data_IF_520127331387
#
_entry.id   IF_520127331387
#
_cell.length_a   1.000
_cell.length_b   1.000
_cell.length_c   1.000
_cell.angle_alpha   90.00
_cell.angle_beta   90.00
_cell.angle_gamma   90.00
#
_symmetry.space_group_name_H-M   'P 1'
#
loop_
_entity.id
_entity.type
_entity.pdbx_description
1 polymer ?
#
# COMPACT_ATOMS: atom_id res chain seq x y z
N UNK A 1 50.00 -2.98 5.36
CA UNK A 1 49.04 -3.81 5.07
C UNK A 1 48.13 -3.10 4.64
N UNK A 2 47.49 -2.72 3.68
CA UNK A 2 45.96 -2.33 3.62
C UNK A 2 45.02 -3.41 4.04
N UNK A 3 43.95 -2.74 4.70
CA UNK A 3 42.96 -3.70 4.91
C UNK A 3 42.38 -3.60 3.86
N UNK A 4 42.16 -4.26 3.12
CA UNK A 4 41.50 -4.43 1.82
C UNK A 4 39.64 -4.62 2.35
N UNK A 5 38.90 -3.38 2.39
CA UNK A 5 37.69 -3.34 2.78
C UNK A 5 36.66 -4.14 1.25
N UNK A 6 36.81 -5.40 1.75
CA UNK A 6 36.18 -5.83 0.26
C UNK A 6 34.57 -5.29 0.61
N UNK A 7 34.40 -4.36 -0.02
CA UNK A 7 32.35 -3.45 -0.04
C UNK A 7 32.32 -4.91 -0.70
N UNK A 8 31.24 -5.46 -0.35
CA UNK A 8 30.65 -6.31 -0.45
C UNK A 8 29.49 -6.22 -1.75
N UNK A 9 29.14 -5.52 -2.99
CA UNK A 9 28.83 -4.93 -4.14
C UNK A 9 26.85 -5.94 -4.35
N UNK A 10 26.43 -5.11 -4.03
CA UNK A 10 25.00 -5.77 -4.45
C UNK A 10 24.19 -5.36 -6.03
N UNK A 11 24.11 -6.19 -6.79
CA UNK A 11 23.99 -5.87 -8.27
C UNK A 11 22.61 -6.30 -8.26
N UNK A 12 21.73 -6.29 -8.25
CA UNK A 12 20.15 -6.59 -9.20
C UNK A 12 20.04 -6.84 -10.72
N UNK A 13 18.78 -7.59 -10.88
CA UNK A 13 18.94 -8.14 -12.24
C UNK A 13 18.79 -6.79 -12.91
N UNK A 14 18.58 -7.19 -14.57
CA UNK A 14 18.68 -6.27 -15.11
C UNK A 14 17.22 -6.37 -15.61
N UNK A 15 16.97 -4.67 -15.85
CA UNK A 15 15.24 -4.62 -16.11
C UNK A 15 14.87 -4.43 -14.57
N UNK A 16 15.71 -4.48 -13.54
CA UNK A 16 15.01 -4.07 -12.24
C UNK A 16 13.95 -3.12 -12.18
N UNK A 17 13.16 -2.95 -11.43
CA UNK A 17 12.00 -1.68 -11.34
C UNK A 17 12.43 -0.56 -10.12
N UNK A 18 13.14 0.60 -10.38
CA UNK A 18 13.97 1.49 -9.48
C UNK A 18 12.94 2.51 -9.61
N UNK A 19 12.21 2.92 -8.51
CA UNK A 19 11.32 3.98 -8.38
C UNK A 19 10.89 3.79 -6.74
N UNK A 20 9.30 4.77 -7.09
CA UNK A 20 8.53 5.00 -5.65
C UNK A 20 7.48 4.73 -5.50
N UNK A 21 6.23 5.01 -4.94
CA UNK A 21 4.72 5.04 -5.03
C UNK A 21 4.38 6.41 -4.12
N UNK A 22 3.14 6.65 -4.51
CA UNK A 22 2.36 7.53 -3.84
C UNK A 22 0.73 7.32 -4.11
N UNK A 23 -0.27 8.18 -3.36
CA UNK A 23 -1.73 7.88 -3.67
C UNK A 23 -1.88 8.97 -4.02
N UNK A 24 -3.16 9.29 -4.50
CA UNK A 24 -4.24 10.29 -4.80
C UNK A 24 -4.08 11.04 -3.71
N UNK A 25 -5.05 10.49 -3.07
CA UNK A 25 -5.52 11.63 -1.56
C UNK A 25 -4.52 11.85 -0.94
N UNK A 26 -3.34 11.45 -0.83
CA UNK A 26 -2.23 11.75 0.14
C UNK A 26 -1.29 12.69 -0.84
N UNK A 27 -1.26 12.83 -1.64
CA UNK A 27 -0.33 13.72 -2.53
C UNK A 27 -0.90 14.89 -3.40
N UNK A 28 -2.33 14.86 -4.63
CA UNK A 28 -2.85 15.48 -5.38
C UNK A 28 -3.31 16.78 -4.97
N UNK A 29 -4.12 16.91 -3.63
CA UNK A 29 -4.76 18.07 -3.17
C UNK A 29 -6.45 18.04 -4.12
N UNK A 30 -7.14 18.87 -3.60
CA UNK A 30 -8.63 19.29 -4.09
C UNK A 30 -8.98 21.32 -4.53
N UNK A 31 -8.84 21.03 -5.76
CA UNK A 31 -8.98 22.67 -6.03
C UNK A 31 -10.37 23.19 -6.35
N UNK A 32 -10.93 24.48 -6.26
CA UNK A 32 -12.29 25.20 -7.29
C UNK A 32 -11.95 24.63 -8.37
N UNK A 33 -13.27 24.24 -9.02
CA UNK A 33 -13.27 23.93 -10.59
C UNK A 33 -12.75 22.63 -10.90
N UNK A 34 -12.10 21.93 -9.83
CA UNK A 34 -11.13 20.74 -10.44
C UNK A 34 -12.57 19.46 -10.44
N UNK A 35 -13.40 19.53 -10.31
CA UNK A 35 -14.66 18.43 -10.12
C UNK A 35 -14.73 17.31 -9.39
N UNK A 36 -13.29 17.27 -9.24
CA UNK A 36 -13.54 15.84 -7.76
C UNK A 36 -14.22 16.07 -6.88
N UNK A 37 -15.41 14.82 -6.69
CA UNK A 37 -16.20 14.79 -5.41
C UNK A 37 -15.42 14.39 -4.10
N UNK A 38 -16.34 15.03 -3.05
CA UNK A 38 -15.51 13.96 -1.62
C UNK A 38 -15.36 12.57 -1.80
N UNK A 39 -14.43 12.04 -0.99
CA UNK A 39 -14.20 10.98 -0.19
C UNK A 39 -14.37 10.97 1.23
N UNK A 40 -13.93 9.41 1.60
CA UNK A 40 -14.41 9.43 3.35
C UNK A 40 -12.94 10.40 3.84
N UNK A 41 -11.87 10.75 3.37
CA UNK A 41 -11.09 11.37 3.85
C UNK A 41 -11.43 12.78 4.39
N UNK A 42 -11.89 13.36 2.97
CA UNK A 42 -12.09 14.64 2.45
C UNK A 42 -13.84 15.28 3.89
N UNK A 43 -14.83 13.76 4.19
CA UNK A 43 -15.56 14.00 4.93
C UNK A 43 -15.43 13.53 6.62
N UNK A 44 -14.14 12.90 6.86
CA UNK A 44 -13.83 12.77 7.67
C UNK A 44 -12.87 13.72 8.81
N UNK A 45 -12.14 14.23 7.77
CA UNK A 45 -11.15 15.89 8.14
C UNK A 45 -12.32 16.56 8.88
N UNK A 46 -13.22 16.87 7.75
CA UNK A 46 -14.41 17.96 7.92
C UNK A 46 -14.93 17.89 9.25
N UNK A 47 -15.53 16.29 9.51
CA UNK A 47 -16.25 16.15 11.29
C UNK A 47 -15.34 15.96 12.11
N UNK A 48 -14.35 15.53 11.75
CA UNK A 48 -13.42 15.81 13.28
C UNK A 48 -11.96 15.84 12.90
N UNK A 49 -11.36 17.68 12.60
CA UNK A 49 -10.22 18.07 12.18
C UNK A 49 -8.75 18.00 13.36
N UNK A 50 -9.97 17.54 14.44
CA UNK A 50 -8.88 17.26 15.81
C UNK A 50 -8.35 15.73 15.99
N UNK A 51 -9.00 14.86 14.95
CA UNK A 51 -7.94 13.58 14.89
C UNK A 51 -7.08 13.87 14.33
N UNK A 52 -6.57 14.78 13.59
CA UNK A 52 -5.81 14.76 12.28
C UNK A 52 -4.73 15.76 13.18
N UNK A 53 -3.39 15.20 12.83
CA UNK A 53 -2.10 16.23 13.33
C UNK A 53 -2.10 17.51 13.02
N UNK A 54 -1.98 18.31 13.71
CA UNK A 54 -2.23 20.23 13.22
C UNK A 54 -3.36 20.51 12.70
N UNK A 55 -4.49 19.91 12.48
CA UNK A 55 -5.80 20.07 11.69
C UNK A 55 -5.79 20.45 10.68
N UNK A 56 -4.61 19.56 10.00
CA UNK A 56 -3.89 19.30 8.70
C UNK A 56 -4.84 18.61 7.75
N UNK A 57 -5.79 18.54 7.04
CA UNK A 57 -6.55 17.74 5.64
C UNK A 57 -5.73 17.83 4.79
N UNK A 58 -6.91 17.02 3.97
CA UNK A 58 -6.02 16.63 2.54
C UNK A 58 -6.53 17.06 1.38
N UNK A 59 -6.96 18.86 1.74
CA UNK A 59 -7.45 19.73 0.36
C UNK A 59 -6.18 20.38 0.21
N UNK A 60 -5.09 20.47 0.55
CA UNK A 60 -3.73 21.15 0.40
C UNK A 60 -2.73 19.90 -0.17
N UNK A 61 -2.44 18.81 0.64
CA UNK A 61 -1.32 17.95 0.53
C UNK A 61 -0.01 18.22 -0.48
N UNK A 62 0.34 17.42 -1.08
CA UNK A 62 1.39 18.06 -1.79
C UNK A 62 1.47 18.58 -3.41
N UNK A 63 0.07 19.06 -3.73
CA UNK A 63 -0.23 19.93 -4.67
C UNK A 63 0.26 19.21 -6.31
N UNK A 64 0.45 17.50 -6.20
CA UNK A 64 0.42 17.00 -7.20
C UNK A 64 -0.18 17.21 -8.85
N UNK A 65 -1.92 17.56 -8.33
CA UNK A 65 -2.11 17.61 -9.28
C UNK A 65 -1.99 18.90 -10.19
N UNK A 66 -1.39 20.00 -9.22
CA UNK A 66 -0.59 21.30 -10.16
C UNK A 66 1.01 21.02 -10.40
N UNK A 67 1.66 20.17 -9.93
CA UNK A 67 3.01 19.97 -10.07
C UNK A 67 3.56 19.11 -10.52
N UNK A 68 2.80 17.91 -11.03
CA UNK A 68 3.28 16.63 -11.28
C UNK A 68 4.33 16.88 -12.55
N UNK A 69 4.54 17.62 -13.32
CA UNK A 69 5.25 18.04 -13.99
C UNK A 69 6.76 18.06 -13.93
N UNK A 70 6.85 19.02 -12.94
CA UNK A 70 7.85 19.23 -12.05
C UNK A 70 8.58 17.94 -11.25
N UNK A 71 7.40 17.25 -10.41
CA UNK A 71 7.44 16.50 -9.44
C UNK A 71 8.09 14.79 -10.65
N UNK A 72 7.88 14.18 -12.06
CA UNK A 72 7.71 13.61 -12.95
C UNK A 72 9.30 14.11 -13.91
N UNK A 73 9.69 15.45 -13.81
CA UNK A 73 10.75 15.78 -14.27
C UNK A 73 12.15 15.61 -12.24
N UNK A 74 11.91 15.71 -11.70
CA UNK A 74 12.72 15.28 -10.29
C UNK A 74 12.75 13.86 -10.37
N UNK A 75 12.16 12.99 -10.31
CA UNK A 75 11.61 11.74 -10.40
C UNK A 75 12.72 11.13 -11.44
N UNK A 76 13.01 11.65 -12.70
CA UNK A 76 13.81 11.34 -14.04
C UNK A 76 15.37 10.94 -12.95
N UNK A 77 15.27 12.69 -12.73
CA UNK A 77 16.84 13.32 -12.06
C UNK A 77 17.06 12.20 -11.06
N UNK A 78 16.30 11.72 -10.51
CA UNK A 78 17.22 11.05 -9.50
C UNK A 78 16.68 9.18 -9.50
N UNK A 79 16.79 9.15 -10.80
CA UNK A 79 17.06 7.42 -11.60
C UNK A 79 15.85 6.75 -11.69
N UNK A 80 14.55 7.32 -11.32
CA UNK A 80 13.39 6.30 -11.43
C UNK A 80 13.22 5.80 -12.97
N UNK A 81 12.99 4.49 -13.06
CA UNK A 81 12.30 3.92 -14.26
C UNK A 81 11.23 3.33 -14.36
N UNK A 82 10.40 3.94 -13.07
CA UNK A 82 9.13 3.25 -12.70
C UNK A 82 8.10 4.02 -11.68
N UNK A 83 7.08 4.03 -11.96
CA UNK A 83 6.64 5.37 -10.59
C UNK A 83 4.83 4.24 -10.04
N UNK A 84 4.47 4.41 -9.20
CA UNK A 84 3.29 3.85 -9.09
C UNK A 84 2.32 4.73 -8.76
N UNK A 85 1.58 5.19 -8.87
CA UNK A 85 0.19 5.84 -8.25
C UNK A 85 -1.15 5.61 -8.53
N UNK A 86 -1.88 6.28 -7.67
CA UNK A 86 -3.04 5.55 -7.79
C UNK A 86 -4.38 7.02 -8.76
N UNK A 87 -5.26 6.38 -9.26
CA UNK A 87 -6.54 7.33 -9.43
C UNK A 87 -7.62 7.25 -8.74
N UNK A 88 -7.73 8.61 -8.40
CA UNK A 88 -8.90 8.66 -7.43
C UNK A 88 -10.02 8.62 -7.77
N UNK A 89 -10.88 7.60 -7.07
CA UNK A 89 -11.87 7.04 -7.43
C UNK A 89 -13.02 8.54 -7.98
N UNK A 90 -12.87 9.07 -6.31
CA UNK A 90 -13.69 10.41 -6.55
C UNK A 90 -13.25 11.79 -7.82
N UNK A 91 -12.23 11.63 -8.00
CA UNK A 91 -11.65 12.49 -8.93
C UNK A 91 -12.64 11.91 -10.43
N UNK A 92 -12.15 11.23 -10.78
CA UNK A 92 -12.84 10.53 -11.93
C UNK A 92 -14.57 10.64 -12.04
N UNK A 93 -15.39 9.75 -11.11
CA UNK A 93 -16.23 9.20 -10.92
C UNK A 93 -17.01 10.30 -9.63
N UNK A 94 -17.14 11.83 -9.61
CA UNK A 94 -17.87 12.59 -8.76
C UNK A 94 -18.79 11.91 -7.60
N UNK A 95 -19.55 11.02 -7.99
CA UNK A 95 -20.35 10.54 -6.95
C UNK A 95 -20.25 9.08 -6.82
N UNK A 96 -18.83 8.17 -7.21
CA UNK A 96 -18.16 6.87 -7.48
C UNK A 96 -19.16 6.14 -8.86
N UNK A 97 -19.69 6.69 -9.35
CA UNK A 97 -20.27 6.36 -10.34
C UNK A 97 -21.54 7.17 -11.48
N UNK A 98 -21.55 7.39 -12.84
CA UNK A 98 -22.69 7.79 -13.20
C UNK A 98 -21.47 8.65 -13.96
N UNK A 99 -21.42 10.16 -13.69
CA UNK A 99 -21.44 10.94 -14.86
C UNK A 99 -19.87 11.05 -14.94
N UNK A 100 -18.82 10.95 -15.70
CA UNK A 100 -17.39 11.00 -15.89
C UNK A 100 -16.74 12.83 -15.69
N UNK A 101 -15.82 12.91 -15.12
CA UNK A 101 -15.36 14.12 -14.54
C UNK A 101 -14.30 14.17 -15.63
N UNK A 102 -14.55 15.13 -16.63
CA UNK A 102 -13.68 15.54 -17.93
C UNK A 102 -12.22 15.68 -17.33
N UNK A 103 -12.11 16.96 -16.38
CA UNK A 103 -10.75 17.28 -16.16
C UNK A 103 -9.93 16.39 -15.60
N UNK A 104 -10.58 15.17 -14.61
CA UNK A 104 -10.06 14.32 -14.53
C UNK A 104 -9.01 13.44 -15.65
N UNK A 105 -10.28 12.91 -16.38
CA UNK A 105 -9.60 12.38 -17.82
C UNK A 105 -8.27 13.17 -18.19
N UNK A 106 -8.13 14.24 -18.36
CA UNK A 106 -7.21 15.40 -18.95
C UNK A 106 -6.37 15.30 -18.14
N UNK A 107 -6.36 15.05 -16.88
CA UNK A 107 -4.99 15.22 -15.84
C UNK A 107 -4.28 14.12 -15.90
N UNK A 108 -5.25 12.55 -15.90
CA UNK A 108 -4.65 11.42 -15.66
C UNK A 108 -3.84 11.11 -16.59
N UNK A 109 -4.46 11.32 -18.29
CA UNK A 109 -4.00 11.32 -19.56
C UNK A 109 -2.69 11.86 -19.25
N UNK A 110 -2.47 13.42 -19.32
CA UNK A 110 -0.77 13.97 -18.97
C UNK A 110 -0.49 13.42 -17.94
N UNK A 111 -0.55 13.31 -17.03
CA UNK A 111 0.27 12.21 -16.14
C UNK A 111 0.85 11.07 -16.50
N UNK A 112 0.30 10.36 -17.24
CA UNK A 112 0.42 9.02 -17.62
C UNK A 112 1.41 9.30 -19.47
N UNK A 113 0.92 9.80 -20.08
CA UNK A 113 1.73 10.72 -20.92
C UNK A 113 3.28 11.58 -20.75
N UNK A 114 3.44 12.23 -19.40
CA UNK A 114 4.65 12.88 -19.00
C UNK A 114 5.55 11.80 -18.35
N UNK A 115 5.04 10.59 -17.40
CA UNK A 115 5.93 9.21 -17.38
C UNK A 115 6.36 9.09 -18.21
N UNK A 116 5.51 8.36 -19.06
CA UNK A 116 6.10 7.85 -20.43
C UNK A 116 7.23 8.80 -21.16
N UNK A 117 7.11 9.60 -21.35
CA UNK A 117 7.78 10.39 -22.30
C UNK A 117 9.25 10.81 -21.37
N UNK A 118 9.40 10.43 -20.33
CA UNK A 118 10.24 10.74 -19.14
C UNK A 118 10.68 8.99 -18.90
N UNK A 119 10.54 8.41 -19.79
CA UNK A 119 10.78 6.89 -20.07
C UNK A 119 10.68 5.99 -18.11
N UNK A 120 9.51 6.70 -17.34
CA UNK A 120 9.36 6.07 -16.72
C UNK A 120 7.69 5.38 -16.69
N UNK A 121 7.79 4.02 -16.32
CA UNK A 121 6.85 2.44 -16.21
C UNK A 121 5.55 3.09 -15.42
N UNK A 122 4.16 3.35 -15.91
CA UNK A 122 3.23 3.99 -15.06
C UNK A 122 2.74 2.80 -14.56
N UNK A 123 3.22 2.50 -13.36
CA UNK A 123 2.00 1.62 -12.14
C UNK A 123 0.92 2.07 -11.94
N UNK A 124 -0.28 1.58 -11.89
CA UNK A 124 -1.26 2.47 -11.91
C UNK A 124 -2.52 1.74 -10.83
N UNK A 125 -2.37 1.93 -9.36
CA UNK A 125 -3.32 1.47 -8.47
C UNK A 125 -4.84 2.06 -8.96
N UNK A 126 -5.99 1.62 -8.53
CA UNK A 126 -7.61 1.82 -8.50
C UNK A 126 -8.01 2.42 -7.15
N UNK A 127 -7.56 1.47 -6.47
CA UNK A 127 -8.27 2.12 -4.90
C UNK A 127 -6.77 1.94 -3.81
N UNK A 128 -7.26 3.25 -3.55
CA UNK A 128 -6.48 3.62 -2.18
C UNK A 128 -6.83 3.98 -0.95
N UNK A 129 -7.69 3.78 -0.72
CA UNK A 129 -8.71 3.67 1.19
C UNK A 129 -9.97 4.96 0.37
N UNK A 130 -10.32 5.33 -0.80
CA UNK A 130 -10.52 6.77 -1.05
C UNK A 130 -11.92 6.68 -1.66
N UNK A 131 -12.74 5.82 -0.99
CA UNK A 131 -14.53 5.57 -0.88
C UNK A 131 -14.55 6.72 -1.54
N UNK A 132 -15.46 6.72 -2.50
CA UNK A 132 -16.02 8.42 -2.80
C UNK A 132 -17.22 8.47 -1.82
N UNK A 133 -18.06 9.50 -1.04
CA UNK A 133 -18.52 9.54 -0.26
C UNK A 133 -20.08 9.74 -0.49
N UNK A 134 -20.43 9.66 -1.55
CA UNK A 134 -21.43 9.10 -2.26
C UNK A 134 -22.12 7.90 -2.12
N UNK A 135 -20.92 7.01 -2.39
CA UNK A 135 -20.61 5.33 -2.11
C UNK A 135 -20.86 5.01 -0.72
N UNK A 136 -20.13 5.57 0.06
CA UNK A 136 -20.10 5.59 1.16
C UNK A 136 -21.38 5.57 2.25
N UNK A 137 -22.14 6.07 2.00
CA UNK A 137 -23.87 6.91 2.63
C UNK A 137 -24.62 5.49 2.05
N UNK A 138 -24.20 4.95 1.26
CA UNK A 138 -24.89 3.91 0.79
C UNK A 138 -24.80 2.69 1.55
N UNK A 139 -23.61 2.19 2.24
CA UNK A 139 -22.77 1.70 2.93
C UNK A 139 -21.24 1.06 2.43
N UNK A 140 -20.75 1.89 1.41
CA UNK A 140 -19.36 1.82 1.24
C UNK A 140 -19.36 0.39 0.88
N UNK A 141 -17.81 -0.32 1.32
CA UNK A 141 -18.15 -1.82 1.11
C UNK A 141 -18.59 -3.02 1.91
N UNK A 142 -19.53 -2.51 2.74
CA UNK A 142 -20.66 -3.13 3.71
C UNK A 142 -21.58 -3.81 2.52
N UNK A 143 -21.90 -2.92 1.48
CA UNK A 143 -23.10 -2.49 0.59
C UNK A 143 -22.53 -3.63 -0.88
N UNK A 144 -23.22 -4.62 -1.30
CA UNK A 144 -22.51 -6.02 -2.31
C UNK A 144 -22.60 -4.62 -3.83
N UNK A 145 -24.06 -4.05 -3.72
CA UNK A 145 -23.79 -2.63 -5.02
C UNK A 145 -22.39 -1.85 -5.06
N UNK A 146 -21.37 -1.10 -4.54
CA UNK A 146 -20.04 -1.02 -4.25
C UNK A 146 -19.21 -1.91 -4.77
N UNK A 147 -19.54 -3.10 -4.88
CA UNK A 147 -18.86 -4.06 -5.51
C UNK A 147 -18.98 -4.29 -7.10
N UNK A 148 -19.88 -3.91 -7.52
CA UNK A 148 -20.14 -3.81 -9.49
C UNK A 148 -20.41 -2.14 -9.47
N UNK A 149 -20.25 -0.86 -8.64
CA UNK A 149 -19.91 -0.10 -8.72
C UNK A 149 -18.58 0.49 -9.16
N UNK A 150 -17.95 -0.16 -8.46
CA UNK A 150 -16.25 -0.74 -8.39
C UNK A 150 -15.33 -1.31 -9.78
N UNK A 151 -16.64 -2.09 -10.01
CA UNK A 151 -15.96 -2.56 -11.58
C UNK A 151 -15.96 -1.59 -12.50
N UNK A 152 -17.80 -1.13 -12.86
CA UNK A 152 -17.88 0.15 -13.53
C UNK A 152 -16.26 0.80 -13.65
N UNK A 153 -16.14 1.68 -12.36
CA UNK A 153 -14.96 2.34 -12.47
C UNK A 153 -13.93 1.50 -12.81
N UNK A 154 -13.53 0.77 -12.45
CA UNK A 154 -12.32 -0.05 -12.98
C UNK A 154 -11.92 -0.09 -14.54
N UNK A 155 -13.53 -0.67 -14.62
CA UNK A 155 -13.43 -0.77 -16.94
C UNK A 155 -13.18 0.27 -17.26
N UNK A 156 -13.89 1.54 -16.54
CA UNK A 156 -13.56 2.80 -17.37
C UNK A 156 -12.12 2.96 -17.45
N UNK A 157 -11.39 3.01 -16.32
CA UNK A 157 -10.00 3.28 -16.15
C UNK A 157 -9.40 2.34 -17.68
N UNK A 158 -9.74 1.02 -17.51
CA UNK A 158 -8.75 0.00 -18.59
C UNK A 158 -9.19 1.04 -19.88
N UNK A 159 -10.19 1.06 -19.93
CA UNK A 159 -10.70 2.05 -21.35
C UNK A 159 -10.51 2.90 -21.56
N UNK A 160 -9.62 3.95 -20.38
CA UNK A 160 -9.07 5.15 -20.53
C UNK A 160 -7.88 5.62 -21.28
N UNK A 161 -7.03 4.37 -20.01
CA UNK A 161 -5.44 4.59 -19.82
C UNK A 161 -5.19 2.96 -20.08
N UNK A 162 -5.63 1.91 -20.78
CA UNK A 162 -4.89 0.92 -20.52
C UNK A 162 -4.11 0.65 -22.50
N UNK A 163 -4.38 1.50 -23.07
CA UNK A 163 -3.73 1.49 -24.36
C UNK A 163 -2.27 1.85 -23.85
N UNK A 164 -1.64 2.81 -22.41
CA UNK A 164 -0.33 3.16 -22.21
C UNK A 164 -0.01 2.03 -20.94
N UNK A 165 -0.87 2.08 -20.01
CA UNK A 165 -0.87 1.59 -18.66
C UNK A 165 -1.16 -0.15 -18.83
N UNK A 166 0.46 -0.78 -18.50
CA UNK A 166 0.97 -2.22 -18.82
C UNK A 166 0.86 -2.60 -17.21
N UNK A 167 0.77 -2.30 -16.10
CA UNK A 167 0.86 -2.89 -14.60
C UNK A 167 -0.71 -2.03 -14.13
N UNK A 168 -1.47 -2.92 -13.99
CA UNK A 168 -2.59 -2.64 -13.06
C UNK A 168 -2.73 -3.21 -11.85
N UNK A 169 -2.99 -2.51 -10.83
CA UNK A 169 -3.32 -3.07 -9.30
C UNK A 169 -4.66 -2.41 -9.08
N UNK A 170 -5.61 -3.66 -8.39
CA UNK A 170 -6.71 -3.32 -7.97
C UNK A 170 -7.17 -3.11 -6.39
N UNK A 171 -6.59 -2.39 -5.44
CA UNK A 171 -6.33 -2.48 -4.74
C UNK A 171 -5.02 -2.27 -3.88
N UNK A 172 -4.91 -1.06 -3.45
CA UNK A 172 -3.59 -1.42 -2.12
C UNK A 172 -4.10 -1.49 -0.80
N UNK A 173 -3.73 -2.07 0.40
CA UNK A 173 -3.88 -2.71 1.28
C UNK A 173 -5.11 -3.18 1.88
N UNK A 174 -5.59 -3.81 1.64
CA UNK A 174 -7.54 -3.64 1.52
C UNK A 174 -7.55 -4.45 3.13
N UNK A 175 -6.50 -5.19 3.69
CA UNK A 175 -6.67 -5.05 5.13
C UNK A 175 -6.99 -4.12 5.43
N UNK A 176 -6.66 -3.00 5.28
CA UNK A 176 -6.15 -1.41 5.95
C UNK A 176 -7.83 -0.70 6.45
N UNK A 177 -8.50 -1.06 5.17
CA UNK A 177 -10.43 -0.68 5.62
C UNK A 177 -10.96 -1.43 6.60
N UNK A 178 -10.28 -2.64 6.49
CA UNK A 178 -10.78 -3.54 7.30
C UNK A 178 -10.77 -3.46 8.95
N UNK A 179 -9.12 -3.44 8.60
CA UNK A 179 -8.58 -3.26 10.17
C UNK A 179 -9.50 -1.66 11.03
N UNK A 180 -8.81 -0.90 10.27
CA UNK A 180 -9.13 0.63 10.62
C UNK A 180 -10.40 0.94 10.47
N UNK A 181 -11.56 0.78 9.45
CA UNK A 181 -12.71 1.03 9.60
C UNK A 181 -13.78 0.04 10.19
N UNK A 182 -13.66 -0.77 10.38
CA UNK A 182 -14.41 -1.99 11.11
C UNK A 182 -14.11 -3.02 12.65
N UNK A 183 -12.95 -2.56 12.59
CA UNK A 183 -11.77 -3.39 13.93
C UNK A 183 -11.35 -2.65 14.81
N UNK A 184 -10.67 -1.61 14.99
CA UNK A 184 -9.59 -0.98 15.56
C UNK A 184 -10.31 0.59 15.48
N UNK A 185 -11.01 1.11 14.48
CA UNK A 185 -11.18 2.64 14.76
C UNK A 185 -10.28 3.60 14.42
N UNK A 186 -9.41 3.60 13.36
CA UNK A 186 -8.64 4.22 13.00
C UNK A 186 -8.62 4.89 11.41
N UNK A 187 -9.54 4.43 10.65
CA UNK A 187 -10.20 4.44 9.39
C UNK A 187 -11.35 4.88 9.35
N UNK A 188 -12.01 6.11 8.93
CA UNK A 188 -13.78 5.97 8.52
C UNK A 188 -13.87 4.86 7.98
N UNK A 189 -14.99 4.43 8.43
CA UNK A 189 -16.37 4.55 9.41
C UNK A 189 -15.98 4.92 10.38
N UNK A 190 -14.90 4.03 10.93
CA UNK A 190 -14.54 3.88 12.67
C UNK A 190 -15.42 2.70 13.51
N UNK A 191 -16.49 2.17 12.60
CA UNK A 191 -16.80 1.33 13.38
C UNK A 191 -15.95 0.35 13.92
N UNK A 192 -16.69 -0.26 14.99
CA UNK A 192 -16.32 -1.54 15.73
C UNK A 192 -17.36 -3.20 15.58
N UNK A 193 -17.23 -3.76 14.40
CA UNK A 193 -18.08 -4.09 14.29
C UNK A 193 -16.93 -5.93 13.43
N UNK A 194 -17.11 -6.60 13.77
CA UNK A 194 -15.93 -7.54 12.99
C UNK A 194 -17.03 -8.18 12.10
N UNK A 195 -18.26 -8.35 12.22
CA UNK A 195 -18.90 -8.99 11.16
C UNK A 195 -18.91 -8.30 9.80
N UNK A 196 -19.38 -7.01 10.10
CA UNK A 196 -19.25 -5.97 8.68
C UNK A 196 -17.78 -6.03 8.47
N UNK A 197 -16.33 -5.93 9.09
CA UNK A 197 -15.16 -6.14 9.23
C UNK A 197 -15.42 -7.64 7.82
N UNK A 198 -15.75 -9.01 8.14
CA UNK A 198 -15.69 -9.90 7.96
C UNK A 198 -16.37 -9.84 5.97
N UNK A 199 -17.53 -8.99 6.26
CA UNK A 199 -18.17 -8.84 4.76
C UNK A 199 -17.47 -7.90 4.13
N UNK A 200 -16.62 -6.99 4.50
CA UNK A 200 -15.88 -5.88 3.53
C UNK A 200 -14.41 -6.57 3.08
N UNK A 201 -13.95 -7.37 4.12
CA UNK A 201 -12.72 -8.03 3.20
C UNK A 201 -13.29 -8.97 2.35
N UNK A 202 -14.50 -9.83 2.37
CA UNK A 202 -15.16 -10.51 1.07
C UNK A 202 -15.33 -9.76 0.16
N UNK A 203 -16.12 -8.87 0.34
CA UNK A 203 -16.45 -7.46 -1.00
C UNK A 203 -15.01 -7.28 -1.94
N UNK A 204 -13.91 -7.10 -1.21
CA UNK A 204 -13.15 -6.33 -1.18
C UNK A 204 -12.02 -7.39 -2.33
N UNK A 205 -12.72 -8.23 -1.92
CA UNK A 205 -11.70 -10.28 -2.65
C UNK A 205 -12.56 -9.89 -3.63
N UNK A 206 -13.74 -9.89 -3.68
CA UNK A 206 -14.90 -10.08 -4.84
C UNK A 206 -14.74 -9.23 -5.92
N UNK A 207 -14.35 -7.67 -5.69
CA UNK A 207 -14.35 -6.59 -6.83
C UNK A 207 -12.99 -6.75 -7.31
N UNK A 208 -11.81 -7.32 -6.94
CA UNK A 208 -10.60 -8.04 -7.13
C UNK A 208 -10.70 -9.02 -8.07
N UNK A 209 -11.74 -9.73 -8.35
CA UNK A 209 -11.62 -10.93 -9.08
C UNK A 209 -12.75 -10.45 -9.83
N UNK A 210 -13.64 -9.52 -9.53
CA UNK A 210 -14.47 -8.72 -11.04
C UNK A 210 -13.60 -8.24 -11.72
N UNK A 211 -12.83 -7.56 -10.95
CA UNK A 211 -12.31 -6.53 -12.21
C UNK A 211 -11.42 -6.63 -13.11
N UNK A 212 -10.91 -8.19 -12.14
CA UNK A 212 -9.82 -8.97 -12.70
C UNK A 212 -10.60 -9.76 -14.52
N UNK A 213 -11.41 -10.31 -14.02
CA UNK A 213 -12.14 -10.66 -14.69
C UNK A 213 -12.99 -9.87 -16.43
N UNK A 214 -12.85 -8.20 -15.95
CA UNK A 214 -13.68 -7.55 -16.92
C UNK A 214 -12.47 -7.28 -17.77
N UNK A 215 -10.65 -7.15 -17.05
CA UNK A 215 -9.26 -6.52 -17.38
C UNK A 215 -9.27 -7.62 -19.01
N UNK A 216 -9.53 -9.03 -18.30
CA UNK A 216 -9.13 -10.35 -19.25
C UNK A 216 -9.85 -10.16 -20.53
N UNK A 217 -11.58 -9.85 -20.35
CA UNK A 217 -12.49 -9.23 -21.04
C UNK A 217 -11.89 -8.72 -22.45
N UNK A 218 -11.20 -7.77 -21.91
CA UNK A 218 -11.09 -6.19 -22.95
C UNK A 218 -9.42 -6.94 -23.56
N UNK A 219 -8.62 -8.03 -23.46
CA UNK A 219 -7.56 -8.46 -24.24
C UNK A 219 -7.01 -7.53 -24.03
N UNK A 220 -6.28 -6.83 -23.15
CA UNK A 220 -5.09 -5.94 -22.98
C UNK A 220 -3.67 -6.45 -22.70
N UNK A 221 -2.87 -6.41 -23.27
CA UNK A 221 -1.56 -6.74 -23.36
C UNK A 221 -0.61 -6.65 -21.80
N UNK A 222 -1.29 -5.70 -20.53
CA UNK A 222 -0.95 -5.39 -19.77
C UNK A 222 -0.43 -6.82 -18.65
N UNK A 223 -0.77 -6.51 -17.43
CA UNK A 223 -0.73 -7.44 -16.06
C UNK A 223 -1.52 -6.42 -14.97
N UNK A 224 -2.15 -7.07 -14.74
CA UNK A 224 -2.96 -6.94 -13.11
C UNK A 224 -2.90 -7.45 -11.82
N UNK A 225 -2.78 -6.78 -11.31
CA UNK A 225 -2.42 -7.50 -9.64
C UNK A 225 -2.87 -7.02 -8.56
N UNK A 226 -2.84 -7.11 -7.07
CA UNK A 226 -3.20 -6.69 -5.74
C UNK A 226 -1.88 -6.07 -4.97
N UNK A 227 -2.10 -5.22 -4.52
CA UNK A 227 -0.92 -4.86 -3.39
C UNK A 227 -0.99 -4.96 -1.95
N UNK A 228 -0.43 -5.76 -1.82
CA UNK A 228 -0.62 -6.40 0.04
C UNK A 228 -0.01 -5.82 0.77
N UNK A 229 -0.28 -5.36 1.91
CA UNK A 229 0.43 -4.87 3.38
C UNK A 229 1.03 -6.08 3.91
N UNK A 230 2.00 -6.85 3.78
CA UNK A 230 2.43 -8.31 4.60
C UNK A 230 2.83 -7.99 5.71
N UNK A 231 2.49 -8.15 6.82
CA UNK A 231 3.51 -8.25 7.95
C UNK A 231 3.60 -9.66 8.30
N UNK A 232 4.84 -10.24 8.39
CA UNK A 232 5.53 -11.67 9.37
C UNK A 232 5.01 -11.59 10.47
N UNK A 233 4.40 -12.64 10.81
CA UNK A 233 3.83 -13.20 12.21
C UNK A 233 5.11 -13.91 12.82
N UNK A 234 5.46 -13.03 13.86
CA UNK A 234 6.72 -14.15 14.65
C UNK A 234 6.16 -14.27 16.26
N UNK A 235 5.85 -15.30 16.38
CA UNK A 235 6.06 -15.97 17.83
C UNK A 235 6.63 -15.77 18.69
N UNK A 236 6.56 -15.80 20.24
CA UNK A 236 7.15 -15.14 21.07
C UNK A 236 8.47 -16.09 21.12
N UNK A 237 7.87 -17.04 20.95
CA UNK A 237 8.89 -18.71 21.19
C UNK A 237 8.35 -19.79 20.74
N UNK A 238 9.61 -20.82 20.57
CA UNK A 238 9.01 -22.13 19.52
C UNK A 238 7.98 -23.07 20.22
N UNK A 239 7.37 -22.41 21.76
CA UNK A 239 6.46 -23.30 22.64
C UNK A 239 4.86 -23.42 20.99
N UNK A 240 4.75 -24.46 21.16
CA UNK A 240 3.51 -24.88 19.67
C UNK A 240 2.43 -23.99 19.92
N UNK A 241 2.03 -23.50 21.32
CA UNK A 241 0.86 -22.62 21.63
C UNK A 241 1.36 -21.00 20.91
N UNK A 242 2.54 -20.89 21.16
CA UNK A 242 2.86 -19.10 20.52
C UNK A 242 3.07 -19.17 19.33
N UNK A 243 3.60 -20.30 18.50
CA UNK A 243 3.36 -20.79 17.21
C UNK A 243 2.18 -20.70 16.50
N UNK A 244 0.59 -21.48 16.96
CA UNK A 244 -0.22 -21.56 16.65
C UNK A 244 -0.40 -20.37 16.80
N UNK A 245 -0.59 -19.13 17.70
CA UNK A 245 -0.77 -17.79 17.69
C UNK A 245 -0.39 -16.82 16.57
N UNK A 246 1.23 -17.23 16.24
CA UNK A 246 1.18 -16.65 14.71
C UNK A 246 0.58 -17.21 13.62
N UNK A 247 0.50 -18.31 13.71
CA UNK A 247 -0.09 -18.99 12.44
C UNK A 247 -1.73 -18.39 12.11
N UNK A 248 -2.31 -18.33 13.43
CA UNK A 248 -3.91 -17.89 13.57
C UNK A 248 -3.67 -16.10 13.06
N UNK A 249 -2.67 -15.34 13.48
CA UNK A 249 -2.29 -13.67 13.34
C UNK A 249 -2.11 -13.89 12.15
N UNK A 250 -1.40 -14.78 11.03
CA UNK A 250 -1.27 -15.14 9.89
C UNK A 250 -2.22 -15.04 9.09
N UNK A 251 -2.93 -16.07 9.49
CA UNK A 251 -4.77 -16.66 8.34
C UNK A 251 -5.43 -15.16 8.64
N UNK A 252 -5.31 -14.23 9.18
CA UNK A 252 -6.17 -12.86 10.13
C UNK A 252 -5.60 -11.95 8.79
N UNK A 253 -4.42 -11.59 8.94
CA UNK A 253 -4.00 -10.41 8.32
C UNK A 253 -3.00 -10.47 7.52
N UNK A 254 -2.82 -11.58 7.13
CA UNK A 254 -1.83 -11.79 5.60
C UNK A 254 -2.91 -12.49 4.18
N UNK A 255 -3.32 -13.84 4.99
CA UNK A 255 -3.69 -14.84 4.05
C UNK A 255 -4.74 -14.71 3.58
N UNK A 256 -5.72 -14.26 4.50
CA UNK A 256 -7.13 -13.45 4.06
C UNK A 256 -7.18 -13.00 2.95
N UNK A 257 -6.17 -12.22 2.36
CA UNK A 257 -6.02 -11.64 1.00
C UNK A 257 -5.08 -12.28 0.46
N UNK A 258 -4.13 -12.95 1.00
CA UNK A 258 -3.09 -13.30 -0.15
C UNK A 258 -3.56 -14.72 -1.06
N UNK A 259 -4.04 -15.56 0.18
CA UNK A 259 -4.47 -16.65 -0.27
C UNK A 259 -5.29 -16.62 -1.88
N UNK A 260 -6.67 -16.15 -1.39
CA UNK A 260 -8.08 -15.74 -2.21
C UNK A 260 -7.06 -14.94 -3.78
N UNK A 261 -6.08 -14.33 -3.29
CA UNK A 261 -5.54 -12.95 -5.01
C UNK A 261 -4.90 -14.38 -5.31
N UNK A 262 -3.73 -14.92 -4.92
CA UNK A 262 -3.02 -16.20 -5.14
C UNK A 262 -3.09 -17.28 -5.81
N UNK A 263 -3.90 -17.95 -4.96
CA UNK A 263 -4.35 -18.86 -4.92
C UNK A 263 -6.02 -19.40 -5.15
N UNK A 264 -6.86 -18.56 -4.98
CA UNK A 264 -8.30 -18.69 -5.86
C UNK A 264 -8.97 -19.13 -4.22
N UNK A 265 -8.92 -18.89 -3.36
CA UNK A 265 -9.40 -19.84 -1.84
C UNK A 265 -8.90 -19.18 -0.61
N UNK A 266 -9.88 -18.76 0.48
CA UNK A 266 -9.30 -18.39 1.31
C UNK A 266 -8.90 -19.49 2.42
N UNK A 267 -8.06 -19.00 3.18
CA UNK A 267 -7.18 -19.84 3.99
C UNK A 267 -8.40 -20.78 5.10
N UNK A 268 -8.47 -22.19 5.21
CA UNK A 268 -9.04 -22.93 6.10
C UNK A 268 -9.24 -22.81 7.40
N UNK A 269 -8.31 -21.97 8.21
CA UNK A 269 -7.56 -22.31 9.32
C UNK A 269 -8.69 -20.64 9.28
N UNK A 270 -9.00 -19.70 8.72
CA UNK A 270 -9.98 -18.66 8.49
C UNK A 270 -11.10 -18.71 8.97
N UNK A 271 -11.84 -19.88 7.69
CA UNK A 271 -13.26 -20.47 7.41
C UNK A 271 -13.58 -20.81 8.34
N UNK A 272 -12.81 -21.86 8.64
CA UNK A 272 -13.24 -23.14 10.19
C UNK A 272 -13.36 -21.56 11.25
N UNK A 273 -12.51 -20.78 11.49
CA UNK A 273 -13.12 -19.76 12.76
C UNK A 273 -14.54 -18.92 12.62
N UNK A 274 -14.33 -18.40 11.31
CA UNK A 274 -15.26 -17.48 11.10
C UNK A 274 -16.95 -18.53 11.14
N UNK A 275 -16.64 -19.34 10.49
CA UNK A 275 -18.19 -20.81 10.67
C UNK A 275 -18.34 -20.87 11.91
N UNK A 276 -17.70 -20.95 12.86
CA UNK A 276 -17.65 -21.51 14.16
C UNK A 276 -18.44 -19.84 15.03
N UNK A 277 -17.95 -19.04 14.66
CA UNK A 277 -18.30 -17.77 15.58
C UNK A 277 -19.71 -17.73 15.07
N UNK A 278 -19.66 -18.24 13.23
CA UNK A 278 -21.32 -17.36 13.22
C UNK A 278 -20.87 -16.34 11.91
N UNK A 279 -19.61 -16.07 11.50
CA UNK A 279 -19.10 -15.18 11.51
C UNK A 279 -18.78 -14.83 9.66
N UNK A 280 -19.52 -16.02 8.88
CA UNK A 280 -19.20 -16.36 7.56
C UNK A 280 -19.98 -14.77 6.86
N UNK A 281 -19.65 -14.18 6.13
CA UNK A 281 -19.89 -13.45 5.03
C UNK A 281 -21.21 -13.83 4.26
N UNK A 282 -22.06 -12.79 3.67
CA UNK A 282 -23.50 -13.31 2.55
C UNK A 282 -22.56 -12.92 1.28
N UNK A 283 -22.64 -14.23 0.83
CA UNK A 283 -21.86 -14.54 -0.73
C UNK A 283 -22.98 -14.90 -1.19
N UNK A 284 -23.08 -14.69 -2.92
CA UNK A 284 -23.93 -15.11 -3.69
C UNK A 284 -23.54 -16.90 -4.61
N UNK A 285 -24.10 -17.54 -5.39
CA UNK A 285 -24.09 -18.51 -6.06
C UNK A 285 -22.94 -17.96 -7.34
N UNK A 286 -21.85 -18.68 -7.22
CA UNK A 286 -20.75 -18.25 -8.24
C UNK A 286 -19.18 -17.53 -7.66
N UNK A 287 -19.54 -16.23 -6.70
CA UNK A 287 -18.60 -15.78 -5.50
C UNK A 287 -17.64 -16.53 -5.91
N UNK A 288 -17.34 -17.88 -5.27
CA UNK A 288 -16.44 -18.28 -5.00
C UNK A 288 -15.29 -19.19 -6.14
N UNK A 289 -16.24 -19.24 -7.03
CA UNK A 289 -15.53 -19.71 -8.29
C UNK A 289 -15.36 -18.70 -9.24
N UNK A 290 -15.65 -17.32 -9.06
CA UNK A 290 -15.59 -16.39 -9.56
C UNK A 290 -13.93 -15.57 -9.30
N UNK A 291 -13.89 -16.02 -7.60
CA UNK A 291 -12.52 -15.93 -7.08
C UNK A 291 -11.27 -16.83 -7.74
N UNK A 292 -11.81 -18.28 -7.71
CA UNK A 292 -11.20 -19.30 -8.13
C UNK A 292 -10.43 -18.73 -9.51
N UNK A 293 -11.51 -18.51 -10.35
CA UNK A 293 -11.00 -18.25 -11.73
C UNK A 293 -10.36 -17.17 -12.24
N UNK A 294 -10.23 -16.00 -11.19
CA UNK A 294 -9.72 -14.68 -11.24
C UNK A 294 -8.39 -14.05 -10.53
N UNK A 295 -7.48 -14.74 -10.58
CA UNK A 295 -6.55 -14.76 -9.31
C UNK A 295 -5.49 -13.65 -10.16
N UNK A 296 -4.58 -13.07 -9.58
CA UNK A 296 -3.37 -11.86 -10.04
C UNK A 296 -2.50 -12.26 -11.11
N UNK A 297 -2.11 -11.53 -11.52
CA UNK A 297 -0.67 -11.89 -12.37
C UNK A 297 0.28 -11.47 -12.05
N UNK A 298 0.25 -10.39 -11.19
CA UNK A 298 1.78 -9.72 -10.07
C UNK A 298 1.52 -8.96 -8.91
N UNK A 299 2.18 -9.27 -7.66
CA UNK A 299 2.14 -9.13 -6.55
C UNK A 299 2.38 -7.68 -6.23
N UNK A 300 1.80 -6.95 -5.47
CA UNK A 300 2.50 -5.98 -5.18
C UNK A 300 2.44 -5.97 -3.08
N UNK A 301 3.74 -5.85 -2.99
CA UNK A 301 4.07 -6.11 -1.49
C UNK A 301 4.89 -4.71 -1.03
N UNK A 302 3.82 -4.58 0.22
CA UNK A 302 4.26 -3.48 1.44
C UNK A 302 4.64 -3.75 2.44
N UNK A 303 5.71 -3.40 2.64
CA UNK A 303 6.40 -3.80 4.11
C UNK A 303 7.00 -3.04 4.97
N UNK A 304 6.83 -2.43 6.29
CA UNK A 304 6.94 -1.74 7.07
C UNK A 304 7.59 -2.28 8.10
N UNK A 305 7.29 -3.19 9.02
CA UNK A 305 7.17 -4.04 10.43
C UNK A 305 6.59 -5.18 10.46
N UNK A 306 7.29 -6.15 11.25
CA UNK A 306 6.82 -7.55 11.57
C UNK A 306 5.52 -7.09 12.26
N UNK A 307 4.69 -8.54 12.65
CA UNK A 307 4.15 -8.63 13.55
C UNK A 307 4.51 -9.36 14.59
N UNK A 308 4.53 -9.51 15.92
CA UNK A 308 4.85 -10.00 17.07
C UNK A 308 3.89 -10.30 17.82
N UNK A 309 3.49 -12.04 18.23
CA UNK A 309 2.20 -12.21 18.89
C UNK A 309 3.01 -13.98 19.93
N UNK A 310 2.18 -13.30 20.82
CA UNK A 310 2.27 -14.84 21.89
C UNK A 310 0.92 -15.52 21.85
N UNK A 311 0.94 -16.46 22.47
CA UNK A 311 -0.55 -16.94 22.90
C UNK A 311 -1.23 -16.31 23.88
N UNK A 312 -2.67 -16.87 23.40
CA UNK A 312 -3.43 -15.62 24.58
C UNK A 312 -3.18 -16.56 25.97
N UNK A 313 -3.12 -15.63 26.80
CA UNK A 313 -2.74 -16.37 27.92
C UNK A 313 -4.19 -15.78 29.04
N UNK A 314 -4.56 -15.14 28.40
CA UNK A 314 -6.11 -14.45 29.30
C UNK A 314 -7.10 -14.12 28.74
N UNK A 315 -8.34 -13.84 29.20
CA UNK A 315 -9.00 -13.46 28.39
C UNK A 315 -10.03 -13.23 29.34
N UNK A 316 -9.88 -11.59 29.73
CA UNK A 316 -10.27 -10.75 30.72
C UNK A 316 -11.39 -10.21 30.22
N UNK A 317 -12.39 -10.64 28.58
CA UNK A 317 -13.86 -10.30 28.18
C UNK A 317 -14.18 -11.60 27.55
N UNK A 318 -14.52 -12.87 28.14
CA UNK A 318 -14.94 -13.84 27.06
C UNK A 318 -16.57 -13.68 26.63
N UNK A 319 -17.11 -12.51 26.95
CA UNK A 319 -18.30 -12.64 26.71
C UNK A 319 -18.60 -11.18 25.55
N UNK A 320 -16.81 -10.78 25.18
CA UNK A 320 -16.90 -9.65 24.65
C UNK A 320 -17.09 -10.23 22.80
N UNK A 321 -18.07 -9.43 22.56
CA UNK A 321 -17.81 -9.97 20.32
C UNK A 321 -16.53 -10.10 20.10
N UNK A 322 -16.90 -11.17 18.94
CA UNK A 322 -15.38 -11.77 18.62
C UNK A 322 -14.46 -10.68 18.03
N UNK A 323 -13.03 -11.12 18.03
CA UNK A 323 -12.06 -10.59 17.54
C UNK A 323 -10.85 -11.05 17.74
N UNK A 324 -10.22 -11.26 16.57
CA UNK A 324 -9.24 -11.87 15.86
C UNK A 324 -8.00 -12.26 17.20
N UNK A 325 -7.72 -11.23 18.41
CA UNK A 325 -7.10 -10.75 19.40
C UNK A 325 -7.96 -11.90 20.29
N UNK A 326 -8.82 -12.61 20.58
CA UNK A 326 -9.26 -13.84 20.81
C UNK A 326 -7.97 -14.98 20.85
N UNK A 327 -7.89 -15.11 19.66
CA UNK A 327 -6.20 -15.99 19.90
C UNK A 327 -5.05 -15.77 19.73
N UNK A 328 -4.85 -14.97 20.22
CA UNK A 328 -3.37 -14.04 20.82
C UNK A 328 -3.30 -13.02 20.97
N UNK A 329 -2.47 -12.50 22.12
CA UNK A 329 -1.69 -11.42 22.21
C UNK A 329 -0.30 -10.61 21.25
N UNK A 330 -0.39 -9.39 21.56
CA UNK A 330 0.65 -8.87 20.74
C UNK A 330 1.99 -9.05 21.66
N UNK A 331 3.22 -9.17 21.76
CA UNK A 331 4.37 -9.29 21.75
C UNK A 331 5.56 -8.48 21.70
N UNK A 332 5.42 -7.60 22.48
CA UNK A 332 7.10 -6.91 22.31
C UNK A 332 8.37 -7.45 22.70
N UNK A 333 9.23 -7.14 21.24
CA UNK A 333 10.46 -8.11 21.49
C UNK A 333 11.32 -7.25 22.23
N UNK A 334 12.26 -7.67 23.55
CA UNK A 334 13.06 -6.69 24.23
C UNK A 334 14.55 -6.42 23.50
N UNK A 335 15.02 -4.96 23.06
CA UNK A 335 16.34 -4.86 22.18
C UNK A 335 15.77 -5.13 20.87
N UNK A 336 14.34 -5.07 20.64
CA UNK A 336 14.15 -4.49 18.96
C UNK A 336 14.63 -3.35 18.54
N UNK A 337 14.98 -2.96 17.31
CA UNK A 337 15.34 -1.96 16.50
C UNK A 337 13.90 -0.87 16.27
N UNK A 338 13.83 0.24 16.64
CA UNK A 338 12.79 0.93 16.25
C UNK A 338 12.92 2.41 15.58
N UNK A 339 11.98 2.62 14.91
CA UNK A 339 11.41 3.47 14.27
C UNK A 339 10.87 4.46 15.43
N UNK A 340 11.42 5.27 16.29
CA UNK A 340 10.60 5.94 17.05
C UNK A 340 9.88 7.11 16.99
N UNK A 341 9.60 7.51 15.99
CA UNK A 341 8.62 8.56 15.50
C UNK A 341 7.47 7.72 14.96
N UNK A 342 7.21 6.66 14.24
CA UNK A 342 5.94 6.02 14.41
C UNK A 342 5.71 4.97 15.32
N UNK A 343 6.81 4.33 16.36
CA UNK A 343 6.54 3.59 16.82
C UNK A 343 6.20 1.91 16.41
N UNK A 344 7.04 1.58 15.32
CA UNK A 344 7.14 0.89 14.64
C UNK A 344 8.69 -0.39 14.51
N UNK A 345 8.32 -1.42 14.23
CA UNK A 345 9.87 -1.96 14.54
C UNK A 345 10.21 -2.04 13.46
N UNK A 346 11.77 -1.84 13.72
CA UNK A 346 12.65 -2.07 12.18
C UNK A 346 13.44 -3.62 12.25
N UNK A 347 12.93 -4.34 11.33
CA UNK A 347 13.47 -5.61 11.09
C UNK A 347 13.32 -6.23 9.73
N UNK A 348 14.55 -5.62 9.15
CA UNK A 348 14.93 -5.78 7.39
C UNK A 348 15.06 -6.87 7.44
N UNK A 349 15.18 -8.31 7.73
CA UNK A 349 14.83 -9.59 7.48
C UNK A 349 13.70 -9.65 7.23
N UNK A 350 12.41 -9.30 7.79
CA UNK A 350 11.00 -9.40 7.75
C UNK A 350 10.88 -9.57 5.99
N UNK A 351 11.29 -8.58 5.20
CA UNK A 351 10.94 -8.18 4.34
C UNK A 351 11.59 -9.74 3.34
N UNK A 352 12.71 -10.25 3.52
CA UNK A 352 13.77 -11.77 2.99
C UNK A 352 12.27 -13.14 3.28
N UNK A 353 12.09 -12.68 4.56
CA UNK A 353 10.79 -13.81 5.13
C UNK A 353 9.74 -13.89 3.93
N UNK A 354 9.40 -12.71 3.87
CA UNK A 354 8.28 -12.66 2.96
C UNK A 354 8.45 -12.96 1.86
N UNK A 355 9.44 -12.48 1.12
CA UNK A 355 9.65 -12.95 -0.42
C UNK A 355 10.14 -14.56 -0.17
N UNK A 356 10.37 -15.29 0.95
CA UNK A 356 10.81 -16.74 0.60
C UNK A 356 9.43 -17.34 0.84
N UNK A 357 8.42 -16.83 1.48
CA UNK A 357 7.13 -17.44 1.88
C UNK A 357 6.66 -17.48 0.03
N UNK A 358 6.26 -16.16 -0.14
CA UNK A 358 5.74 -16.10 -1.67
C UNK A 358 6.44 -16.65 -2.42
N UNK A 359 8.05 -17.20 -2.57
CA UNK A 359 8.56 -18.23 -3.50
C UNK A 359 8.04 -19.59 -2.99
N UNK A 360 7.73 -19.93 -2.02
CA UNK A 360 7.79 -21.67 -1.32
C UNK A 360 6.37 -21.88 -1.45
N UNK A 361 5.38 -20.86 -0.96
CA UNK A 361 3.98 -21.39 -0.98
C UNK A 361 2.93 -20.64 -2.10
N UNK A 362 3.53 -19.66 -2.90
CA UNK A 362 2.77 -19.11 -3.62
C UNK A 362 3.17 -19.01 -5.28
N UNK A 363 3.94 -20.47 -5.17
CA UNK A 363 4.13 -20.61 -6.66
C UNK A 363 5.40 -19.85 -7.03
N UNK A 364 6.03 -18.62 -6.28
CA UNK A 364 7.34 -17.47 -6.76
C UNK A 364 6.26 -16.96 -7.54
N UNK A 365 5.21 -16.53 -7.44
CA UNK A 365 4.59 -15.25 -8.09
C UNK A 365 5.30 -14.18 -8.45
N UNK A 366 5.91 -13.78 -10.08
CA UNK A 366 6.23 -12.40 -9.70
C UNK A 366 5.71 -11.39 -8.97
N UNK A 367 6.54 -10.44 -8.18
CA UNK A 367 6.08 -9.37 -6.82
C UNK A 367 7.33 -8.42 -7.18
N UNK A 368 7.05 -7.72 -6.97
CA UNK A 368 7.90 -6.46 -6.59
C UNK A 368 7.51 -5.12 -5.20
N UNK A 369 8.61 -5.46 -4.58
CA UNK A 369 8.17 -4.23 -3.29
C UNK A 369 7.58 -3.08 -3.30
N UNK A 370 6.28 -2.84 -3.36
CA UNK A 370 5.34 -1.62 -3.95
C UNK A 370 5.55 -0.59 -2.47
N UNK A 371 5.83 -1.15 -1.19
CA UNK A 371 5.96 -0.24 -0.35
C UNK A 371 7.04 -0.66 0.56
N UNK A 372 8.26 0.38 1.03
CA UNK A 372 8.86 0.24 1.81
C UNK A 372 9.72 1.67 2.42
N UNK A 373 9.78 1.81 3.72
CA UNK A 373 10.12 3.29 3.83
C UNK A 373 10.13 3.76 5.43
N UNK A 374 10.72 4.61 5.91
CA UNK A 374 11.06 5.17 6.97
C UNK A 374 10.06 6.94 7.47
N UNK A 375 9.02 6.67 8.32
CA UNK A 375 8.37 8.18 8.33
C UNK A 375 9.39 9.19 9.70
N UNK A 376 9.74 9.96 9.43
CA UNK A 376 10.28 11.00 10.53
C UNK A 376 9.97 12.13 10.64
N UNK A 377 10.13 12.38 11.67
CA UNK A 377 9.64 13.84 12.24
C UNK A 377 10.97 15.15 12.33
N UNK A 378 9.68 16.11 12.27
CA UNK A 378 11.39 17.29 12.38
C UNK A 378 12.86 16.82 11.32
N UNK A 379 12.64 16.69 10.88
CA UNK A 379 13.56 16.62 9.29
C UNK A 379 14.49 17.63 9.16
N UNK A 380 13.54 18.73 9.26
CA UNK A 380 14.42 20.01 8.99
C UNK A 380 15.44 20.17 9.91
N UNK A 381 15.63 19.69 11.11
CA UNK A 381 16.84 19.61 11.90
C UNK A 381 18.32 19.00 11.13
N UNK A 382 17.98 18.27 10.29
CA UNK A 382 19.24 17.63 9.24
C UNK A 382 19.38 18.37 8.23
N UNK A 383 18.48 19.55 8.11
CA UNK A 383 18.77 20.36 6.72
C UNK A 383 20.24 21.23 6.84
N UNK A 384 20.87 21.49 5.68
CA UNK A 384 22.29 22.51 5.68
C UNK A 384 21.93 23.54 5.52
N UNK A 385 22.96 24.48 5.37
CA UNK A 385 22.90 26.01 4.95
C UNK A 385 21.92 26.03 3.52
N UNK A 386 22.23 24.83 2.37
CA UNK A 386 21.69 25.23 1.24
C UNK A 386 20.56 24.43 1.04
N UNK A 387 20.28 24.22 2.17
CA UNK A 387 18.43 23.68 2.11
C UNK A 387 18.26 21.91 1.89
N UNK A 388 19.18 21.45 1.71
CA UNK A 388 19.17 19.87 1.70
C UNK A 388 18.84 19.08 3.14
N UNK A 389 18.57 18.59 3.40
CA UNK A 389 18.29 17.43 3.95
C UNK A 389 18.76 16.22 3.85
N UNK A 390 20.10 16.08 4.71
CA UNK A 390 20.74 14.81 5.13
C UNK A 390 20.45 13.53 5.62
N UNK A 391 19.33 13.06 5.00
CA UNK A 391 18.69 12.04 5.45
C UNK A 391 19.76 10.10 5.66
N UNK A 392 20.63 10.42 6.26
CA UNK A 392 21.33 8.90 6.09
C UNK A 392 20.81 7.99 7.11
N UNK A 393 19.75 8.33 7.63
CA UNK A 393 18.97 7.01 8.18
C UNK A 393 18.10 6.46 7.57
N UNK A 394 17.39 6.98 6.24
CA UNK A 394 16.83 6.65 5.37
C UNK A 394 17.29 6.10 4.32
N UNK A 395 18.83 6.12 4.39
CA UNK A 395 19.88 5.61 3.07
C UNK A 395 20.18 4.37 3.81
N UNK A 396 20.62 4.48 5.27
CA UNK A 396 20.63 3.00 5.70
C UNK A 396 19.45 2.09 5.82
N UNK A 397 18.24 2.47 6.05
CA UNK A 397 17.27 1.85 6.11
C UNK A 397 16.95 0.98 4.96
N UNK A 398 17.11 1.73 3.69
CA UNK A 398 17.07 1.34 2.30
C UNK A 398 17.98 0.22 1.99
N UNK A 399 18.86 0.56 2.34
CA UNK A 399 20.28 -0.52 2.07
C UNK A 399 20.53 -1.51 2.90
N UNK A 400 19.42 -1.29 4.23
CA UNK A 400 19.88 -2.45 4.74
C UNK A 400 18.89 -3.86 4.24
N UNK A 401 17.58 -3.03 3.68
CA UNK A 401 16.10 -3.76 3.29
C UNK A 401 16.54 -4.07 1.92
N UNK A 402 17.04 -3.35 1.14
CA UNK A 402 17.97 -3.85 -0.70
C UNK A 402 18.86 -5.11 -0.03
N UNK A 403 19.72 -5.21 0.97
CA UNK A 403 20.34 -6.40 0.96
C UNK A 403 19.68 -7.80 1.29
N UNK A 404 18.67 -7.23 1.96
CA UNK A 404 17.55 -8.92 2.44
C UNK A 404 16.60 -9.13 0.89
N UNK A 405 16.47 -8.13 0.22
CA UNK A 405 15.96 -8.83 -1.22
C UNK A 405 16.66 -9.05 -1.99
N UNK A 406 18.14 -8.68 -2.32
CA UNK A 406 19.24 -9.36 -3.01
C UNK A 406 19.39 -10.72 -3.01
N UNK A 407 19.39 -10.78 -1.46
CA UNK A 407 19.64 -12.26 -0.66
C UNK A 407 18.19 -13.29 -1.32
N UNK A 408 17.26 -13.32 -0.91
CA UNK A 408 15.72 -13.67 -1.90
C UNK A 408 16.18 -13.88 -3.51
N UNK A 409 16.35 -13.06 -4.00
CA UNK A 409 16.64 -12.90 -5.53
C UNK A 409 18.04 -13.89 -5.81
N UNK A 410 18.99 -13.77 -5.02
CA UNK A 410 19.95 -14.61 -5.25
C UNK A 410 19.70 -16.35 -5.02
N UNK A 411 18.58 -16.67 -4.14
CA UNK A 411 18.46 -17.67 -3.80
C UNK A 411 17.26 -18.23 -4.63
N UNK A 412 16.27 -17.46 -5.49
CA UNK A 412 15.53 -17.73 -6.50
C UNK A 412 14.03 -17.00 -6.86
N UNK A 413 13.98 -15.89 -5.41
CA UNK A 413 12.70 -15.18 -5.18
C UNK A 413 12.45 -14.57 -6.69
N UNK A 414 11.54 -14.44 -7.38
CA UNK A 414 10.79 -13.72 -8.58
C UNK A 414 10.41 -12.62 -8.08
N UNK A 415 11.52 -11.47 -7.73
CA UNK A 415 11.64 -9.99 -7.22
C UNK A 415 12.12 -9.04 -8.78
N UNK A 416 10.70 -8.47 -9.20
CA UNK A 416 11.29 -7.82 -10.46
C UNK A 416 11.49 -6.30 -10.43
N UNK A 417 11.31 -5.58 -8.75
CA UNK A 417 11.54 -4.08 -8.08
C UNK A 417 11.35 -3.54 -6.89
N UNK A 418 11.99 -2.55 -6.33
CA UNK A 418 11.60 -1.79 -5.63
C UNK A 418 10.95 -0.43 -5.75
N UNK A 419 10.16 -0.37 -4.66
CA UNK A 419 9.89 1.01 -4.67
C UNK A 419 9.99 1.66 -3.38
N UNK A 420 10.52 2.77 -2.49
CA UNK A 420 10.35 3.47 -1.93
C UNK A 420 8.40 3.92 -1.26
N UNK A 421 8.45 3.97 -0.10
CA UNK A 421 7.37 4.74 0.27
C UNK A 421 7.64 5.81 1.02
N UNK A 422 7.90 7.39 -0.01
CA UNK A 422 7.02 7.69 -1.24
C UNK A 422 8.22 8.57 -1.93
N UNK A 423 7.97 9.14 -2.80
CA UNK A 423 9.05 9.95 -4.12
C UNK A 423 8.86 11.30 -3.10
N UNK A 424 7.66 11.76 -2.81
CA UNK A 424 7.86 13.48 -2.19
C UNK A 424 6.68 13.08 -0.48
N UNK A 425 7.39 14.23 -0.09
CA UNK A 425 6.87 13.71 1.19
C UNK A 425 5.62 14.23 1.18
N UNK A 426 4.56 13.74 1.85
CA UNK A 426 3.23 13.49 1.41
C UNK A 426 1.86 13.75 3.29
N UNK A 427 0.98 13.79 2.73
CA UNK A 427 -0.16 14.16 3.46
C UNK A 427 -0.44 12.56 4.14
N UNK A 428 0.63 11.97 5.80
CA UNK A 428 0.41 10.80 5.96
C UNK A 428 -0.47 10.44 6.82
N UNK A 429 -1.69 10.74 6.21
CA UNK A 429 -3.58 10.29 6.81
C UNK A 429 -3.79 11.14 8.33
N UNK A 430 -3.78 10.30 9.52
CA UNK A 430 -3.91 11.08 10.66
C UNK A 430 -3.30 11.91 10.91
N UNK A 431 -2.07 11.81 10.52
CA UNK A 431 -0.47 12.31 11.01
C UNK A 431 -0.13 13.28 10.38
N UNK A 432 -0.59 13.54 9.10
CA UNK A 432 -0.84 14.45 8.41
C UNK A 432 1.02 14.67 7.81
N UNK A 433 1.37 15.65 8.30
CA UNK A 433 2.66 16.29 7.84
C UNK A 433 3.67 15.91 8.71
N UNK A 434 3.25 15.49 9.65
CA UNK A 434 4.05 15.09 11.54
C UNK A 434 5.24 14.04 10.41
N UNK A 435 4.90 12.92 9.68
CA UNK A 435 5.84 11.81 9.43
C UNK A 435 6.16 11.80 7.77
N UNK A 436 7.53 12.71 7.59
CA UNK A 436 8.22 12.79 6.54
C UNK A 436 8.82 11.32 5.39
N UNK A 437 8.25 10.86 5.17
CA UNK A 437 8.93 9.40 3.97
C UNK A 437 9.52 10.10 2.71
N UNK A 438 9.52 10.86 1.78
CA UNK A 438 10.50 11.43 0.49
C UNK A 438 11.41 11.20 0.22
N UNK A 439 11.63 10.76 -0.71
CA UNK A 439 13.42 11.37 -1.59
C UNK A 439 13.13 13.18 -1.26
N UNK A 440 12.15 13.41 -2.00
CA UNK A 440 12.03 15.01 -1.75
C UNK A 440 11.27 15.81 -0.87
N UNK A 441 11.89 16.35 -0.38
CA UNK A 441 11.20 17.39 0.86
C UNK A 441 10.14 18.62 -0.09
N UNK A 442 9.26 18.93 0.48
CA UNK A 442 7.41 19.51 0.17
C UNK A 442 7.21 20.54 1.76
N UNK A 443 8.28 21.74 1.25
CA UNK A 443 7.99 23.01 2.30
C UNK A 443 6.47 23.49 1.91
N UNK A 444 5.30 23.08 2.80
CA UNK A 444 3.78 23.82 3.11
C UNK A 444 3.84 25.20 3.03
N UNK A 445 4.87 26.08 3.53
CA UNK A 445 4.90 27.63 3.95
C UNK A 445 5.79 28.17 2.61
N UNK A 446 6.40 27.22 1.57
CA UNK A 446 6.55 28.28 0.12
C UNK A 446 6.06 27.37 -1.08
N UNK A 447 4.59 27.31 -1.10
CA UNK A 447 3.88 26.92 -2.11
C UNK A 447 4.49 25.72 -2.27
N UNK A 448 4.99 24.86 -1.48
CA UNK A 448 4.98 23.28 -1.73
C UNK A 448 6.12 22.93 -2.62
N UNK A 449 7.27 23.96 -2.43
CA UNK A 449 8.80 23.67 -3.16
C UNK A 449 9.23 22.91 -2.88
N UNK A 450 9.69 21.81 -3.86
CA UNK A 450 10.48 20.95 -3.29
C UNK A 450 12.17 20.42 -3.51
N UNK A 451 12.44 20.43 -3.08
CA UNK A 451 14.28 20.21 -2.60
C UNK A 451 14.55 18.52 -2.72
N UNK A 452 15.40 18.01 -3.39
CA UNK A 452 15.98 16.36 -3.29
C UNK A 452 16.51 16.27 -2.07
N UNK A 453 16.15 15.43 -1.17
CA UNK A 453 16.91 15.10 -0.26
C UNK A 453 18.05 13.78 -0.38
N UNK A 454 19.10 14.32 0.78
CA UNK A 454 20.46 12.85 0.29
C UNK A 454 20.14 11.82 -0.05
N UNK A 455 19.01 11.44 0.38
CA UNK A 455 18.63 9.72 0.09
C UNK A 455 18.40 9.88 -1.57
N UNK A 456 17.34 10.76 -2.08
CA UNK A 456 17.17 10.99 -3.51
C UNK A 456 18.66 10.52 -4.41
N UNK A 457 19.27 11.93 -3.96
CA UNK A 457 20.79 11.50 -4.95
C UNK A 457 21.16 10.20 -4.77
N UNK A 458 21.30 9.56 -3.66
CA UNK A 458 22.09 8.19 -3.28
C UNK A 458 21.54 7.00 -4.39
N UNK A 459 19.77 7.24 -4.45
CA UNK A 459 18.79 6.28 -4.73
C UNK A 459 19.62 6.24 -6.39
N UNK A 460 19.59 7.89 -6.95
CA UNK A 460 20.03 7.57 -8.36
C UNK A 460 21.22 6.97 -8.62
N UNK A 461 22.25 6.84 -7.61
CA UNK A 461 23.25 6.41 -7.74
C UNK A 461 23.06 4.68 -7.90
N UNK A 462 22.20 4.33 -7.09
CA UNK A 462 22.11 2.55 -6.79
C UNK A 462 20.82 2.71 -8.37
N UNK A 463 20.03 3.28 -8.54
CA UNK A 463 19.41 3.08 -9.93
C UNK A 463 20.34 3.27 -11.43
N UNK A 464 21.05 3.88 -11.05
CA UNK A 464 22.21 4.05 -12.71
C UNK A 464 23.31 3.17 -12.77
N UNK A 465 23.46 2.26 -11.39
CA UNK A 465 24.60 1.01 -11.35
C UNK A 465 24.10 0.28 -11.04
N UNK A 466 22.36 0.06 -11.10
CA UNK A 466 21.50 -1.23 -10.77
C UNK A 466 21.98 -1.90 -9.96
N UNK A 467 22.37 -1.22 -8.51
CA UNK A 467 23.09 -1.67 -7.20
C UNK A 467 24.13 -1.15 -6.52
N UNK A 468 24.70 -1.38 -5.26
CA UNK A 468 25.34 -0.82 -4.58
C UNK A 468 26.03 -1.07 -3.63
#
# INVERSE_FOLDING_TARGET
MSMETNSQSYTFPEGFWWGSSASATQTEGSYPGDGKGPNIWDHWFEKEPNRFFQGVGPAVTSQFYRKYKEDIRLMKEIGHNSFRLSISWSRLLPEGKGAVNEEAVAFYNDVINELIASDIEPFVNLYHFDMPMALQETGGWVNRQVVDDYVSYATLCFQLFGDRVKKWFTHNEPIVPVEGGYMYSFHYPNEVDFQKAVQVGFHEILSNAKAIAAYKEMKQDGKIGIILNLTPSYPRSQNPRDVEAAEMADAFFNRSFLDPAVKGHFPEKLVDVLKKEGLMPAMEEGDLELIQENTIDLLGINYYQPRRVKAKEHMPHPDAPFMPDHYFDSFEMPGRKMNVYRGWEIYEKGIYDILKKVQTDYGNIECFISENGMGVEGEERFQDEEGMIHDDYRIDFISEHLKWVHQAIQEGSHVKGYHLWTFMDNWSWSNAYKNRYGFVSVDLEEDGKRTIKKSGYWFQSVSENNGF
#
